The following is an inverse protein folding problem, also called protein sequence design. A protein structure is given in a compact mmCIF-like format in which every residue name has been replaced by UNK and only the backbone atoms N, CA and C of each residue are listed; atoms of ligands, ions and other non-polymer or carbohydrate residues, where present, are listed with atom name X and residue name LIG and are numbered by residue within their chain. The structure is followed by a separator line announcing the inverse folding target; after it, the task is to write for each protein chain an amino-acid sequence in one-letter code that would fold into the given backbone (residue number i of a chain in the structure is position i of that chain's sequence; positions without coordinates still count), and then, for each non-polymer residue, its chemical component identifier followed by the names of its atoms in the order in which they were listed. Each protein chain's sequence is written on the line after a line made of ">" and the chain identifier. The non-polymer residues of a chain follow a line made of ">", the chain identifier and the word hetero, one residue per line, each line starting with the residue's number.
data_IF_735507325977
#
_entry.id   IF_735507325977
#
_cell.length_a   1.000
_cell.length_b   1.000
_cell.length_c   1.000
_cell.angle_alpha   90.00
_cell.angle_beta   90.00
_cell.angle_gamma   90.00
#
_symmetry.space_group_name_H-M   'P 1'
#
loop_
_entity.id
_entity.type
_entity.pdbx_description
1 polymer ?
#
# COMPACT_ATOMS: atom_id res chain seq x y z
N UNK A 1 -37.59 -1.12 -48.42
CA UNK A 1 -37.81 -2.16 -47.74
C UNK A 1 -36.13 -2.96 -47.45
N UNK A 2 -36.06 -2.60 -45.95
CA UNK A 2 -36.16 -2.47 -45.27
C UNK A 2 -34.61 -1.76 -44.17
N UNK A 3 -34.67 -0.25 -43.91
CA UNK A 3 -34.43 -0.16 -42.73
C UNK A 3 -33.54 -0.42 -41.81
N UNK A 4 -32.45 0.63 -41.65
CA UNK A 4 -30.98 0.40 -40.90
C UNK A 4 -32.21 1.24 -39.67
N UNK A 5 -31.20 0.29 -39.23
CA UNK A 5 -32.00 0.56 -37.23
C UNK A 5 -30.92 0.87 -36.35
N UNK A 6 -30.60 2.13 -35.35
CA UNK A 6 -29.51 2.18 -35.16
C UNK A 6 -30.16 1.94 -33.51
N UNK A 7 -29.22 1.01 -33.08
CA UNK A 7 -29.49 0.98 -31.57
C UNK A 7 -28.07 1.44 -30.48
N UNK A 8 -28.72 2.84 -30.26
CA UNK A 8 -28.05 3.64 -28.55
C UNK A 8 -27.74 2.48 -27.84
N UNK A 9 -26.32 2.64 -27.44
CA UNK A 9 -26.43 2.07 -26.18
C UNK A 9 -26.09 2.93 -25.31
N UNK A 10 -26.86 3.05 -24.01
CA UNK A 10 -27.14 4.46 -22.95
C UNK A 10 -25.80 4.13 -22.23
N UNK A 11 -25.19 5.03 -21.87
CA UNK A 11 -24.04 4.94 -20.65
C UNK A 11 -24.94 5.13 -19.28
N UNK A 12 -24.11 3.51 -18.94
CA UNK A 12 -24.37 3.23 -17.46
C UNK A 12 -23.61 4.12 -16.24
N UNK A 13 -24.06 5.08 -16.27
CA UNK A 13 -23.30 5.96 -15.02
C UNK A 13 -23.20 5.13 -13.93
N UNK A 14 -22.44 4.23 -13.38
CA UNK A 14 -22.33 3.48 -11.93
C UNK A 14 -21.17 3.97 -10.70
N UNK A 15 -22.37 5.43 -10.12
CA UNK A 15 -22.01 6.00 -9.15
C UNK A 15 -23.07 5.20 -7.90
N UNK A 16 -21.91 4.55 -7.27
CA UNK A 16 -22.23 3.71 -5.84
C UNK A 16 -21.86 4.98 -4.78
N UNK A 17 -22.93 5.71 -4.53
CA UNK A 17 -22.56 6.26 -2.84
C UNK A 17 -23.33 5.24 -2.28
N UNK A 18 -23.58 5.34 -0.42
CA UNK A 18 -22.94 4.58 0.03
C UNK A 18 -24.98 3.78 0.64
N UNK A 19 -25.09 2.80 1.20
CA UNK A 19 -26.09 2.47 1.95
C UNK A 19 -25.57 2.10 3.49
N UNK A 20 -26.06 3.10 4.48
CA UNK A 20 -26.28 2.60 5.80
C UNK A 20 -28.04 2.60 5.76
N UNK A 21 -28.56 1.73 6.23
CA UNK A 21 -29.76 1.83 6.96
C UNK A 21 -29.82 1.09 8.87
N UNK A 22 -29.41 1.68 9.68
CA UNK A 22 -29.27 1.54 11.18
C UNK A 22 -30.83 2.06 11.14
N UNK A 23 -32.18 1.69 11.62
CA UNK A 23 -33.12 2.05 12.29
C UNK A 23 -34.35 1.19 12.00
N UNK A 24 -34.31 1.06 13.24
CA UNK A 24 -35.87 0.55 13.93
C UNK A 24 -36.25 -1.22 13.74
N UNK A 25 -35.45 -1.59 14.62
CA UNK A 25 -36.06 -3.52 15.09
C UNK A 25 -37.33 -3.33 15.94
N UNK A 26 -38.31 -3.28 15.14
CA UNK A 26 -40.02 -4.06 15.64
C UNK A 26 -39.59 -5.63 16.60
N UNK A 27 -39.17 -6.53 17.89
CA UNK A 27 -39.90 -7.12 18.12
C UNK A 27 -39.90 -8.21 17.09
N UNK A 28 -39.29 -9.22 17.56
CA UNK A 28 -39.35 -10.43 18.71
C UNK A 28 -37.77 -11.62 18.45
N UNK A 29 -37.76 -11.51 19.68
CA UNK A 29 -36.89 -12.65 20.94
C UNK A 29 -35.94 -13.81 19.89
N UNK A 30 -34.18 -13.09 19.84
CA UNK A 30 -33.62 -14.12 20.08
C UNK A 30 -32.71 -13.45 20.55
N UNK A 31 -31.90 -13.70 21.66
CA UNK A 31 -30.99 -13.26 23.13
C UNK A 31 -29.30 -14.31 22.85
N UNK A 32 -28.63 -13.90 23.25
CA UNK A 32 -28.00 -13.03 22.40
C UNK A 32 -26.22 -13.58 22.21
N UNK A 33 -25.57 -12.65 21.05
CA UNK A 33 -24.40 -12.79 21.46
C UNK A 33 -23.30 -13.94 20.53
N UNK A 34 -22.38 -13.81 19.56
CA UNK A 34 -21.30 -13.26 19.90
C UNK A 34 -20.97 -12.52 18.50
N UNK A 35 -20.58 -11.09 18.48
CA UNK A 35 -19.77 -10.24 17.74
C UNK A 35 -18.67 -10.98 18.73
N UNK A 36 -17.46 -11.01 18.32
CA UNK A 36 -16.64 -11.10 19.18
C UNK A 36 -15.65 -9.72 18.84
N UNK A 37 -16.07 -9.12 19.83
CA UNK A 37 -15.68 -7.77 20.61
C UNK A 37 -14.02 -8.41 20.65
N UNK A 38 -13.58 -7.45 20.24
CA UNK A 38 -12.13 -6.79 20.62
C UNK A 38 -11.88 -7.87 21.85
N UNK A 39 -11.03 -9.03 21.08
CA UNK A 39 -10.21 -10.16 21.79
C UNK A 39 -8.71 -9.99 21.18
N UNK A 40 -8.08 -8.70 21.90
CA UNK A 40 -6.50 -8.93 22.06
C UNK A 40 -5.70 -10.06 22.29
N UNK A 41 -5.52 -11.23 21.51
CA UNK A 41 -5.02 -12.41 21.86
C UNK A 41 -3.92 -11.63 21.26
N UNK A 42 -3.27 -11.37 22.65
CA UNK A 42 -1.30 -11.14 22.70
C UNK A 42 -0.94 -11.78 21.74
N UNK A 43 -0.58 -11.32 20.67
CA UNK A 43 0.38 -11.70 19.62
C UNK A 43 1.72 -11.60 20.72
N UNK A 44 2.54 -12.89 20.90
CA UNK A 44 4.09 -12.92 21.80
C UNK A 44 4.50 -11.77 21.18
N UNK A 45 5.37 -10.99 21.88
CA UNK A 45 5.67 -9.64 21.06
C UNK A 45 7.19 -10.96 20.29
N UNK A 46 6.73 -11.00 18.75
CA UNK A 46 7.95 -11.26 17.92
C UNK A 46 9.34 -10.49 17.67
N UNK A 47 10.15 -10.95 18.30
CA UNK A 47 11.33 -10.27 17.99
C UNK A 47 10.92 -9.09 17.19
N UNK A 48 11.01 -7.55 17.69
CA UNK A 48 10.28 -6.37 16.92
C UNK A 48 11.49 -5.79 16.20
N UNK A 49 11.91 -6.64 15.11
CA UNK A 49 12.68 -5.82 13.50
C UNK A 49 11.65 -5.50 13.26
N UNK A 50 10.50 -5.58 12.71
CA UNK A 50 9.44 -5.61 11.52
C UNK A 50 9.23 -4.15 12.53
N UNK A 51 9.75 -2.80 12.18
CA UNK A 51 9.55 -1.40 12.51
C UNK A 51 7.44 -1.40 11.31
N UNK A 52 7.05 -0.89 12.30
CA UNK A 52 6.02 -0.43 11.77
C UNK A 52 6.35 0.94 11.21
N UNK A 53 6.55 1.35 9.78
CA UNK A 53 6.65 2.23 9.26
C UNK A 53 5.41 3.55 9.47
N UNK A 54 6.02 4.84 9.72
CA UNK A 54 4.63 5.43 10.05
C UNK A 54 4.08 5.88 8.59
N UNK A 55 2.67 6.21 8.25
CA UNK A 55 2.18 6.43 7.14
C UNK A 55 2.79 7.31 6.62
N UNK A 56 2.95 8.82 7.25
CA UNK A 56 3.62 9.65 6.71
C UNK A 56 5.09 10.05 6.66
N UNK A 57 5.99 10.39 5.84
CA UNK A 57 7.70 10.67 6.10
C UNK A 57 8.31 9.36 6.79
N UNK A 58 8.22 8.42 6.06
CA UNK A 58 9.00 6.93 6.86
C UNK A 58 10.51 6.80 6.56
N UNK A 59 11.18 7.26 7.75
CA UNK A 59 12.23 7.67 7.53
C UNK A 59 13.26 6.25 7.92
N UNK A 60 12.93 5.04 7.92
CA UNK A 60 13.41 3.71 7.56
C UNK A 60 13.82 3.50 9.06
N UNK A 61 14.52 2.10 9.28
CA UNK A 61 15.21 1.50 10.38
C UNK A 61 16.25 2.67 10.74
N UNK A 62 16.20 2.66 12.46
CA UNK A 62 17.27 3.77 12.96
C UNK A 62 18.45 3.13 12.97
N UNK A 63 18.88 1.70 12.65
CA UNK A 63 20.42 0.97 12.71
C UNK A 63 20.38 0.20 11.52
N UNK A 64 21.23 0.43 10.46
CA UNK A 64 21.33 -1.03 9.82
C UNK A 64 22.79 -0.83 9.10
N UNK A 65 23.11 -2.31 8.65
CA UNK A 65 24.99 -1.95 7.94
C UNK A 65 24.83 -1.88 6.22
N UNK A 66 23.23 -1.40 5.97
CA UNK A 66 23.59 -1.38 4.47
C UNK A 66 22.80 0.21 4.27
N UNK A 67 22.81 0.72 2.71
CA UNK A 67 22.21 1.80 2.56
C UNK A 67 20.76 1.39 1.48
N UNK A 68 19.59 1.72 1.34
CA UNK A 68 19.57 1.34 0.04
C UNK A 68 19.65 2.13 -0.95
N UNK A 69 19.63 1.08 -2.24
CA UNK A 69 20.15 2.06 -4.07
C UNK A 69 19.05 1.33 -4.83
N UNK A 70 18.61 2.58 -5.16
CA UNK A 70 17.24 2.35 -6.43
C UNK A 70 17.44 2.84 -7.78
N UNK A 71 16.71 2.39 -8.65
CA UNK A 71 16.50 3.39 -9.80
C UNK A 71 17.42 2.07 -10.71
N UNK A 72 18.05 0.90 -10.37
CA UNK A 72 18.73 0.22 -11.32
C UNK A 72 20.26 0.61 -12.08
N UNK A 73 20.68 -0.21 -12.69
CA UNK A 73 21.96 0.17 -13.67
C UNK A 73 22.40 -0.59 -14.76
N UNK A 74 23.35 -0.18 -15.71
CA UNK A 74 23.44 -0.64 -16.88
C UNK A 74 23.85 -2.13 -16.48
N UNK A 75 24.31 -2.64 -15.59
CA UNK A 75 24.68 -4.18 -15.15
C UNK A 75 23.59 -5.24 -14.76
N UNK A 76 22.53 -4.14 -14.60
CA UNK A 76 21.35 -5.00 -13.74
C UNK A 76 20.73 -5.56 -14.66
N UNK A 77 19.76 -6.76 -14.29
CA UNK A 77 18.81 -7.70 -14.94
C UNK A 77 17.77 -6.78 -15.14
N UNK A 78 16.84 -7.26 -15.74
CA UNK A 78 15.51 -6.30 -15.85
C UNK A 78 15.00 -6.41 -14.35
N UNK A 79 14.58 -7.53 -13.60
CA UNK A 79 13.98 -7.68 -12.62
C UNK A 79 14.21 -6.03 -11.57
N UNK A 80 15.91 -6.10 -11.27
CA UNK A 80 16.00 -5.19 -10.59
C UNK A 80 16.25 -3.22 -11.44
N UNK A 81 14.87 -3.29 -12.05
CA UNK A 81 15.26 -2.29 -13.30
C UNK A 81 14.01 -1.60 -13.13
N UNK A 82 13.18 -2.43 -12.37
CA UNK A 82 11.62 -1.79 -11.59
C UNK A 82 11.65 -0.60 -10.90
N UNK A 83 10.88 0.48 -11.04
CA UNK A 83 10.44 1.35 -10.47
C UNK A 83 10.92 0.71 -8.71
N UNK A 84 9.79 -0.22 -8.31
CA UNK A 84 9.36 -0.55 -6.92
C UNK A 84 11.30 -1.76 -6.57
N UNK A 85 11.60 -2.21 -7.24
CA UNK A 85 12.82 -2.71 -7.22
C UNK A 85 14.05 -2.28 -6.18
N UNK A 86 14.21 -2.77 -5.07
CA UNK A 86 14.76 -2.32 -3.84
C UNK A 86 16.36 -3.18 -3.69
N UNK A 87 17.37 -2.54 -3.68
CA UNK A 87 18.67 -3.23 -3.78
C UNK A 87 19.13 -2.59 -2.34
N UNK A 88 20.41 -3.11 -2.03
CA UNK A 88 20.86 -2.57 -0.60
C UNK A 88 22.38 -3.02 -0.91
N UNK A 89 23.09 -1.77 -0.43
CA UNK A 89 24.79 -1.89 -0.36
C UNK A 89 25.44 -1.14 0.79
N UNK A 90 26.91 -1.60 1.05
CA UNK A 90 27.12 -1.17 2.13
C UNK A 90 27.73 0.57 1.74
N UNK A 91 27.52 1.49 2.71
CA UNK A 91 27.84 2.61 2.68
C UNK A 91 29.38 3.08 2.32
N UNK A 92 30.26 2.40 2.68
CA UNK A 92 31.40 2.16 2.47
C UNK A 92 32.20 1.46 1.13
N UNK A 93 31.37 1.17 0.31
CA UNK A 93 31.35 0.52 -1.04
C UNK A 93 31.10 1.00 -2.07
N UNK A 94 32.03 1.55 -2.86
CA UNK A 94 31.89 2.27 -4.72
C UNK A 94 31.76 1.22 -5.48
N UNK A 95 30.74 1.59 -6.16
CA UNK A 95 30.94 1.16 -7.56
C UNK A 95 30.53 1.98 -8.59
N UNK A 96 31.35 1.92 -9.81
CA UNK A 96 31.12 2.08 -11.08
C UNK A 96 29.63 2.73 -11.47
N UNK A 97 28.57 1.61 -11.25
CA UNK A 97 27.37 1.28 -11.72
C UNK A 97 26.09 2.11 -10.73
N UNK A 98 26.82 2.66 -9.45
CA UNK A 98 25.77 3.05 -8.22
C UNK A 98 26.64 4.68 -8.42
N UNK A 99 25.03 5.31 -8.10
CA UNK A 99 25.25 6.86 -7.73
C UNK A 99 24.36 7.55 -6.85
N UNK A 100 24.22 8.85 -6.70
CA UNK A 100 23.19 9.14 -6.15
C UNK A 100 22.54 10.73 -6.30
N UNK A 101 21.38 10.95 -6.47
CA UNK A 101 20.51 12.23 -6.38
C UNK A 101 20.63 13.25 -5.06
N UNK A 102 20.64 14.23 -5.50
CA UNK A 102 20.29 14.75 -4.10
C UNK A 102 18.99 15.37 -3.81
N UNK A 103 18.14 15.55 -2.97
CA UNK A 103 16.76 16.14 -2.49
C UNK A 103 16.69 17.03 -1.70
N UNK A 104 15.88 17.94 -1.68
CA UNK A 104 16.30 19.45 -0.72
C UNK A 104 14.30 19.44 -0.24
N UNK A 105 13.78 19.61 1.41
CA UNK A 105 12.64 19.99 2.07
C UNK A 105 11.87 20.97 0.92
N UNK A 106 10.71 21.11 0.43
CA UNK A 106 10.02 22.17 -0.15
C UNK A 106 9.89 23.46 0.80
N UNK A 107 9.64 24.18 0.26
CA UNK A 107 9.59 25.70 1.58
C UNK A 107 8.37 25.63 2.04
N UNK A 108 7.79 25.85 3.24
CA UNK A 108 6.73 26.15 3.63
C UNK A 108 6.10 27.56 2.97
#
# INVERSE_FOLDING_TARGET
>A
MNSLSAAAIPLCTMRCAPPCPCKDAGATAEPPRICPSASALAVPPAPTSSAVAPIKDPPGPAQGSKKVVRGGAFKYDKDQLLSAGRTFDSPTVTFEHVGFRCALDAPH
#
